data_IF_282378594795
#
_entry.id   IF_282378594795
#
_cell.length_a   1.000
_cell.length_b   1.000
_cell.length_c   1.000
_cell.angle_alpha   90.00
_cell.angle_beta   90.00
_cell.angle_gamma   90.00
#
_symmetry.space_group_name_H-M   'P 1'
#
loop_
_entity.id
_entity.type
_entity.pdbx_description
1 polymer ?
#
# COMPACT_ATOMS: atom_id res chain seq x y z
N UNK A 1 1.18 -15.12 -16.06
CA UNK A 1 0.50 -14.23 -16.16
C UNK A 1 -0.94 -14.89 -15.80
N UNK A 2 -1.10 -14.38 -14.29
CA UNK A 2 -2.40 -15.02 -13.88
C UNK A 2 -3.21 -13.51 -14.16
N UNK A 3 -4.25 -13.86 -14.84
CA UNK A 3 -5.39 -13.04 -14.51
C UNK A 3 -6.63 -13.47 -13.36
N UNK A 4 -6.42 -12.85 -11.97
CA UNK A 4 -7.24 -12.56 -11.56
C UNK A 4 -8.33 -11.71 -11.93
N UNK A 5 -9.00 -12.34 -12.65
CA UNK A 5 -10.33 -11.83 -13.14
C UNK A 5 -11.44 -11.95 -12.08
N UNK A 6 -11.34 -11.62 -10.72
CA UNK A 6 -12.42 -11.71 -9.43
C UNK A 6 -13.45 -10.50 -10.58
N UNK A 7 -14.45 -11.04 -10.93
CA UNK A 7 -15.86 -10.39 -11.46
C UNK A 7 -16.64 -10.15 -10.14
N UNK A 8 -15.80 -8.63 -9.52
CA UNK A 8 -16.40 -8.01 -8.22
C UNK A 8 -18.21 -8.01 -9.03
N UNK A 9 -19.16 -8.69 -8.16
CA UNK A 9 -20.44 -8.24 -8.32
C UNK A 9 -20.95 -7.35 -7.07
N UNK A 10 -20.83 -6.31 -7.68
CA UNK A 10 -21.04 -5.47 -6.50
C UNK A 10 -22.41 -5.61 -5.70
N UNK A 11 -21.98 -6.04 -4.67
CA UNK A 11 -22.79 -5.93 -3.23
C UNK A 11 -23.55 -5.13 -2.89
N UNK A 12 -24.89 -4.38 -3.40
CA UNK A 12 -25.59 -3.84 -3.32
C UNK A 12 -25.81 -3.52 -1.49
N UNK A 13 -25.08 -2.44 -1.05
CA UNK A 13 -25.11 -2.74 0.43
C UNK A 13 -26.51 -2.04 0.92
N UNK A 14 -27.13 -2.13 2.75
CA UNK A 14 -28.35 -1.83 2.56
C UNK A 14 -28.74 -0.41 2.49
N UNK A 15 -29.84 -0.28 1.91
CA UNK A 15 -30.65 0.73 2.07
C UNK A 15 -30.10 2.14 3.35
N UNK A 16 -29.69 2.71 3.51
CA UNK A 16 -29.17 3.61 4.67
C UNK A 16 -27.70 3.45 4.60
N UNK A 17 -26.91 2.85 4.03
CA UNK A 17 -25.63 3.17 4.11
C UNK A 17 -25.09 4.41 3.20
N UNK A 18 -24.44 5.39 4.02
CA UNK A 18 -23.79 6.79 3.92
C UNK A 18 -22.44 6.77 4.22
N UNK A 19 -21.57 5.20 3.86
CA UNK A 19 -20.10 5.61 4.12
C UNK A 19 -19.47 6.29 2.80
N UNK A 20 -19.82 5.89 1.93
CA UNK A 20 -19.76 6.78 0.96
C UNK A 20 -19.86 8.01 0.51
N UNK A 21 -21.34 8.56 0.72
CA UNK A 21 -21.39 10.11 1.35
C UNK A 21 -20.03 10.45 2.18
N UNK A 22 -19.84 9.94 3.19
CA UNK A 22 -18.91 10.57 4.27
C UNK A 22 -17.65 10.49 3.82
N UNK A 23 -16.97 9.67 2.93
CA UNK A 23 -16.09 9.55 2.32
C UNK A 23 -15.92 10.60 1.45
N UNK A 24 -16.86 10.32 0.26
CA UNK A 24 -16.87 11.90 -0.32
C UNK A 24 -16.30 13.20 0.34
N UNK A 25 -17.44 13.53 1.43
CA UNK A 25 -16.73 14.85 2.34
C UNK A 25 -15.63 15.12 2.91
N UNK A 26 -14.75 13.61 3.43
CA UNK A 26 -13.63 13.16 3.90
C UNK A 26 -12.66 14.14 2.67
N UNK A 27 -12.64 13.32 1.98
CA UNK A 27 -11.75 13.62 0.22
C UNK A 27 -12.19 15.13 -0.16
N UNK A 28 -13.13 15.98 0.10
CA UNK A 28 -13.54 17.25 -0.04
C UNK A 28 -12.94 17.70 0.84
N UNK A 29 -12.89 17.80 2.42
CA UNK A 29 -11.93 18.53 2.99
C UNK A 29 -10.14 18.53 3.00
N UNK A 30 -9.83 17.23 2.41
CA UNK A 30 -8.78 16.97 2.15
C UNK A 30 -8.17 17.04 1.00
N UNK A 31 -8.85 17.12 -0.19
CA UNK A 31 -8.35 17.85 -1.19
C UNK A 31 -9.30 19.21 -1.17
N UNK A 32 -9.10 20.42 -1.52
CA UNK A 32 -9.99 21.88 -1.21
C UNK A 32 -10.09 21.72 -3.02
N UNK A 33 -9.68 21.97 -3.70
CA UNK A 33 -9.29 21.78 -4.70
C UNK A 33 -9.43 20.96 -6.32
N UNK A 34 -10.31 20.83 -7.16
CA UNK A 34 -10.24 20.06 -8.05
C UNK A 34 -9.20 19.56 -9.00
N UNK A 35 -8.53 20.82 -8.98
CA UNK A 35 -8.18 21.34 -10.00
C UNK A 35 -6.44 20.89 -10.06
N UNK A 36 -5.99 20.46 -8.15
CA UNK A 36 -5.07 20.32 -7.51
C UNK A 36 -4.66 18.75 -7.42
N UNK A 37 -3.75 18.25 -6.93
CA UNK A 37 -3.16 16.85 -6.66
C UNK A 37 -4.45 16.23 -6.12
N UNK A 38 -4.85 14.85 -6.80
CA UNK A 38 -6.03 13.97 -6.46
C UNK A 38 -5.57 13.33 -5.38
N UNK A 39 -6.66 12.33 -4.57
CA UNK A 39 -6.84 11.85 -3.96
C UNK A 39 -7.73 10.86 -3.94
N UNK A 40 -7.43 9.12 -3.82
CA UNK A 40 -8.30 8.25 -3.81
C UNK A 40 -8.55 7.14 -2.33
N UNK A 41 -9.84 6.89 -1.87
CA UNK A 41 -9.83 5.97 -0.99
C UNK A 41 -10.95 4.73 -1.60
N UNK A 42 -10.71 3.63 -1.24
CA UNK A 42 -11.34 2.73 -1.57
C UNK A 42 -11.50 1.89 -0.38
N UNK A 43 -12.80 1.33 0.37
CA UNK A 43 -13.27 0.26 1.34
C UNK A 43 -13.15 -1.26 0.76
N UNK A 44 -12.66 -2.22 1.61
CA UNK A 44 -13.38 -4.01 1.29
C UNK A 44 -14.07 -4.16 2.66
N UNK A 45 -15.18 -4.84 2.46
CA UNK A 45 -15.78 -5.50 2.86
C UNK A 45 -15.88 -6.82 3.04
N UNK A 46 -15.53 -8.15 4.03
CA UNK A 46 -15.32 -9.04 3.43
C UNK A 46 -15.10 -9.51 2.46
N UNK A 47 -13.69 -9.18 1.69
CA UNK A 47 -13.48 -9.24 0.65
C UNK A 47 -13.59 -8.63 -0.78
N UNK A 48 -15.48 -7.94 -0.46
CA UNK A 48 -15.94 -6.66 -1.38
C UNK A 48 -15.66 -5.25 -0.90
N UNK A 49 -15.03 -5.27 -2.69
CA UNK A 49 -14.40 -3.58 -3.11
C UNK A 49 -15.86 -2.84 -2.57
N UNK A 50 -15.54 -1.94 -2.11
CA UNK A 50 -16.98 -0.52 -1.75
C UNK A 50 -16.69 0.47 -2.77
N UNK A 51 -17.48 1.26 -3.44
CA UNK A 51 -17.59 2.22 -3.83
C UNK A 51 -16.42 3.26 -3.75
N UNK A 52 -15.43 3.27 -4.37
CA UNK A 52 -14.03 4.29 -4.39
C UNK A 52 -14.72 5.82 -4.68
N UNK A 53 -14.15 6.54 -3.28
CA UNK A 53 -14.07 8.01 -3.43
C UNK A 53 -12.62 8.39 -4.13
N UNK A 54 -12.89 9.41 -4.96
CA UNK A 54 -11.85 10.21 -5.41
C UNK A 54 -11.89 11.61 -5.86
N UNK A 55 -11.05 12.44 -5.51
CA UNK A 55 -11.11 14.13 -5.49
C UNK A 55 -9.80 14.72 -6.29
N UNK A 56 -9.67 15.32 -7.09
CA UNK A 56 -8.62 16.08 -7.61
C UNK A 56 -7.92 15.35 -9.14
N UNK A 57 -6.81 15.35 -9.50
CA UNK A 57 -6.24 15.11 -10.92
C UNK A 57 -5.17 14.17 -10.61
N UNK A 58 -5.60 13.35 -11.34
CA UNK A 58 -4.56 11.72 -11.49
C UNK A 58 -3.04 12.21 -11.99
N UNK A 59 -3.09 13.47 -12.83
CA UNK A 59 -1.61 13.92 -13.85
C UNK A 59 -2.23 15.85 -14.05
N UNK A 60 -1.37 16.18 -12.92
CA UNK A 60 -1.48 17.63 -13.59
C UNK A 60 -1.20 18.27 -14.59
N UNK A 61 -0.10 18.16 -15.23
CA UNK A 61 0.25 18.59 -16.64
C UNK A 61 -0.76 18.26 -18.14
N UNK A 62 -1.25 16.76 -17.49
CA UNK A 62 -2.71 16.51 -18.72
C UNK A 62 -4.03 16.95 -18.35
N UNK A 63 -3.94 17.26 -16.75
CA UNK A 63 -5.34 17.92 -16.17
C UNK A 63 -6.36 16.19 -16.59
N UNK A 64 -5.23 15.17 -15.96
CA UNK A 64 -6.50 13.92 -15.83
C UNK A 64 -6.88 14.15 -14.49
N UNK A 65 -8.31 13.43 -14.16
CA UNK A 65 -8.93 13.51 -13.45
C UNK A 65 -8.61 11.57 -12.39
N UNK A 66 -9.01 12.14 -11.17
CA UNK A 66 -9.01 10.53 -10.99
C UNK A 66 -10.03 9.88 -11.11
N UNK A 67 -9.96 8.51 -11.58
CA UNK A 67 -10.70 7.66 -11.94
C UNK A 67 -10.21 5.84 -10.43
N UNK A 68 -10.98 5.38 -10.28
CA UNK A 68 -11.07 4.13 -10.02
C UNK A 68 -9.98 3.26 -10.52
N UNK A 69 -9.53 3.47 -12.10
CA UNK A 69 -8.95 2.82 -12.44
C UNK A 69 -7.37 3.73 -12.61
N UNK A 70 -7.19 4.91 -11.76
CA UNK A 70 -5.84 5.47 -11.57
C UNK A 70 -5.09 4.45 -10.94
N UNK A 71 -3.38 4.59 -11.45
CA UNK A 71 -2.26 3.68 -10.99
C UNK A 71 -1.42 4.60 -10.69
N UNK A 72 -1.27 4.45 -9.32
CA UNK A 72 -0.42 4.73 -7.89
C UNK A 72 1.00 3.96 -7.57
N UNK A 73 1.88 4.69 -7.17
CA UNK A 73 3.13 4.32 -6.30
C UNK A 73 2.56 4.04 -4.99
N UNK A 74 2.39 2.76 -4.64
CA UNK A 74 2.49 2.41 -3.43
C UNK A 74 2.99 2.38 -2.37
N UNK A 75 4.49 2.60 -2.85
CA UNK A 75 5.89 2.61 -1.38
C UNK A 75 5.77 1.41 -0.68
N UNK A 76 6.31 1.61 0.29
CA UNK A 76 6.27 1.03 1.17
C UNK A 76 4.80 -0.10 1.63
N UNK A 77 3.97 0.27 0.84
CA UNK A 77 2.38 -0.64 1.35
C UNK A 77 3.01 -1.81 0.39
N UNK A 78 4.09 -2.02 -0.79
CA UNK A 78 4.23 -3.23 -1.24
C UNK A 78 4.94 -4.31 -0.77
N UNK A 79 5.29 -3.55 0.93
CA UNK A 79 5.76 -4.59 1.46
C UNK A 79 5.16 -5.91 2.08
N UNK A 80 3.49 -5.86 1.95
CA UNK A 80 2.66 -6.90 2.47
C UNK A 80 2.41 -7.97 0.97
N UNK A 81 2.40 -7.45 0.06
CA UNK A 81 2.43 -8.28 -1.03
C UNK A 81 3.79 -9.02 -1.07
N UNK A 82 5.18 -8.18 -0.99
CA UNK A 82 6.48 -8.89 -0.68
C UNK A 82 6.21 -9.89 0.25
N UNK A 83 5.84 -9.88 1.29
CA UNK A 83 5.85 -10.72 2.09
C UNK A 83 5.24 -11.96 1.89
N UNK A 84 3.78 -11.29 1.16
CA UNK A 84 3.08 -12.60 0.94
C UNK A 84 3.73 -13.57 0.11
N UNK A 85 4.34 -13.00 -1.38
CA UNK A 85 5.43 -13.76 -1.81
C UNK A 85 5.83 -14.95 -0.95
N UNK A 86 6.34 -14.57 -0.19
CA UNK A 86 7.18 -15.73 0.88
C UNK A 86 6.55 -16.51 1.63
N UNK A 87 5.51 -16.04 2.26
CA UNK A 87 4.58 -16.53 3.31
C UNK A 87 3.33 -18.07 2.72
N UNK A 88 3.03 -17.41 1.41
CA UNK A 88 2.34 -18.50 0.41
C UNK A 88 2.94 -19.78 -0.16
N UNK A 89 4.29 -19.52 -0.30
CA UNK A 89 5.35 -21.15 -0.26
C UNK A 89 4.98 -21.44 0.96
N UNK A 90 5.71 -20.82 2.00
CA UNK A 90 5.72 -20.96 3.41
C UNK A 90 4.67 -21.98 4.06
N UNK A 91 3.19 -21.03 3.90
CA UNK A 91 2.20 -22.13 4.24
C UNK A 91 1.90 -23.60 3.68
N UNK A 92 2.38 -23.47 2.24
CA UNK A 92 3.24 -25.29 0.98
C UNK A 92 3.86 -26.03 1.64
N UNK A 93 4.76 -25.40 2.47
CA UNK A 93 6.13 -26.14 2.77
C UNK A 93 6.96 -26.06 2.12
N UNK A 94 6.76 -25.56 1.06
CA UNK A 94 7.79 -25.15 0.15
C UNK A 94 8.97 -24.50 0.21
N UNK A 95 8.97 -23.66 1.54
CA UNK A 95 10.08 -22.94 2.12
C UNK A 95 9.89 -22.63 3.46
N UNK A 96 10.82 -22.64 4.41
CA UNK A 96 10.54 -22.24 5.50
C UNK A 96 11.03 -21.21 6.50
N UNK A 97 10.12 -20.57 6.99
CA UNK A 97 10.80 -18.99 7.68
C UNK A 97 12.08 -18.77 8.70
N UNK A 98 12.42 -20.39 9.10
CA UNK A 98 13.42 -20.31 9.88
C UNK A 98 14.75 -20.93 8.81
N UNK A 99 14.41 -21.19 7.69
CA UNK A 99 15.75 -21.41 6.75
C UNK A 99 16.89 -20.21 6.86
N UNK A 100 17.99 -20.37 6.43
CA UNK A 100 19.01 -19.32 6.12
C UNK A 100 18.80 -18.44 5.12
N UNK A 101 18.99 -17.04 5.05
CA UNK A 101 18.81 -16.72 3.78
C UNK A 101 19.53 -16.79 2.80
N UNK A 102 21.21 -17.80 2.67
CA UNK A 102 21.79 -18.27 1.96
C UNK A 102 21.14 -19.34 1.44
N UNK A 103 20.18 -19.98 1.69
CA UNK A 103 19.90 -21.45 1.03
C UNK A 103 18.80 -20.88 -0.19
N UNK A 104 18.65 -19.27 -0.33
CA UNK A 104 17.20 -18.77 -1.02
C UNK A 104 18.32 -18.16 -1.95
N UNK A 105 19.82 -17.55 -2.09
CA UNK A 105 20.45 -16.75 -2.84
C UNK A 105 21.16 -17.06 -3.62
N UNK A 106 21.63 -17.14 -4.99
CA UNK A 106 23.03 -17.44 -5.58
C UNK A 106 24.12 -16.84 -5.35
N UNK A 107 25.23 -17.14 -4.75
CA UNK A 107 26.38 -16.87 -4.49
C UNK A 107 26.04 -16.00 -3.23
N UNK A 108 25.50 -15.82 -2.24
CA UNK A 108 25.47 -15.57 -0.45
C UNK A 108 26.48 -14.98 -0.27
N UNK A 109 26.57 -13.78 0.56
CA UNK A 109 27.74 -13.13 1.52
C UNK A 109 27.52 -14.27 2.81
N UNK A 110 28.68 -14.25 3.02
CA UNK A 110 28.80 -14.80 5.05
C UNK A 110 27.67 -14.78 5.69
N UNK A 111 27.45 -13.84 5.63
CA UNK A 111 26.79 -13.05 6.61
C UNK A 111 25.23 -13.88 6.74
N UNK A 112 24.55 -14.31 5.20
CA UNK A 112 23.26 -14.38 4.86
C UNK A 112 23.17 -15.73 5.65
N UNK A 113 24.22 -16.61 6.14
CA UNK A 113 23.56 -17.75 6.98
C UNK A 113 23.17 -17.54 8.03
N UNK A 114 23.40 -16.49 9.23
CA UNK A 114 23.14 -16.44 10.31
C UNK A 114 21.69 -15.60 10.09
N UNK A 115 20.90 -15.45 9.14
CA UNK A 115 19.94 -14.54 9.04
C UNK A 115 18.80 -15.26 8.52
N UNK A 116 17.87 -15.53 9.36
CA UNK A 116 16.47 -16.41 8.96
C UNK A 116 15.88 -15.69 7.57
N UNK A 117 15.14 -16.03 6.89
CA UNK A 117 13.98 -15.42 6.21
C UNK A 117 12.85 -14.38 6.78
N UNK A 118 12.36 -15.91 8.32
CA UNK A 118 11.04 -14.54 9.08
C UNK A 118 11.62 -13.39 9.80
N UNK A 119 13.26 -13.07 9.52
CA UNK A 119 13.99 -11.75 10.11
C UNK A 119 13.91 -10.67 8.74
N UNK A 120 13.90 -10.87 7.57
CA UNK A 120 13.38 -9.79 6.97
C UNK A 120 11.97 -9.67 6.56
N UNK A 121 11.36 -10.40 6.87
CA UNK A 121 9.68 -9.94 7.19
C UNK A 121 9.36 -9.05 8.13
N UNK A 122 9.99 -9.23 9.36
CA UNK A 122 9.64 -8.43 10.91
C UNK A 122 10.59 -7.51 10.80
N UNK A 123 11.80 -6.98 9.99
CA UNK A 123 12.48 -5.65 10.27
C UNK A 123 13.33 -6.23 11.17
N UNK A 124 14.24 -7.58 11.68
CA UNK A 124 14.53 -8.04 12.75
C UNK A 124 16.22 -8.68 11.79
N UNK A 125 16.60 -8.13 11.37
CA UNK A 125 17.70 -9.22 10.94
C UNK A 125 18.88 -8.35 10.78
N UNK A 126 18.46 -7.02 11.42
CA UNK A 126 20.18 -6.72 11.62
C UNK A 126 20.92 -6.28 10.62
N UNK A 127 20.48 -6.35 9.21
CA UNK A 127 20.73 -5.20 7.97
C UNK A 127 20.54 -4.01 8.01
N UNK A 128 21.69 -3.44 7.46
CA UNK A 128 21.76 -1.94 7.61
C UNK A 128 20.71 -1.61 6.64
N UNK A 129 20.25 -0.05 7.13
CA UNK A 129 18.93 0.49 5.89
C UNK A 129 20.07 0.73 4.93
N UNK A 130 19.89 1.01 3.68
CA UNK A 130 20.49 1.56 2.28
C UNK A 130 20.61 2.86 2.87
N UNK A 131 19.70 3.81 3.24
CA UNK A 131 19.43 5.33 3.44
C UNK A 131 20.79 5.98 4.38
N UNK A 132 21.00 4.59 5.61
CA UNK A 132 22.24 4.59 6.27
C UNK A 132 23.78 4.84 5.84
N UNK A 133 23.22 4.08 4.40
CA UNK A 133 25.15 3.94 3.87
C UNK A 133 25.48 5.26 3.70
N UNK A 134 26.43 5.50 3.81
CA UNK A 134 26.96 6.91 3.02
C UNK A 134 27.61 6.37 1.54
N UNK A 135 26.95 7.53 0.39
CA UNK A 135 27.20 7.27 -0.63
C UNK A 135 27.90 6.95 -1.22
N UNK A 136 27.83 5.43 -2.09
CA UNK A 136 28.90 5.05 -2.74
C UNK A 136 29.18 6.10 -3.75
N UNK A 137 30.07 6.36 -3.88
CA UNK A 137 30.79 7.23 -4.96
C UNK A 137 30.93 7.10 -6.40
N UNK A 138 30.43 5.71 -6.42
CA UNK A 138 31.21 4.99 -8.08
C UNK A 138 30.33 3.83 -8.62
N UNK A 139 28.66 4.12 -7.92
CA UNK A 139 27.63 3.38 -8.52
C UNK A 139 26.83 4.43 -9.04
N UNK A 140 26.79 4.29 -10.14
CA UNK A 140 25.86 5.87 -11.15
C UNK A 140 24.24 5.71 -10.45
N UNK A 141 24.25 5.64 -9.07
CA UNK A 141 22.50 5.28 -8.12
C UNK A 141 22.05 6.84 -8.23
N UNK A 142 20.80 6.51 -9.12
CA UNK A 142 19.67 7.89 -9.60
C UNK A 142 18.79 7.12 -8.14
N UNK A 143 19.13 8.17 -7.12
CA UNK A 143 18.11 8.13 -6.02
C UNK A 143 16.95 8.51 -6.47
N UNK A 144 15.76 7.57 -6.73
CA UNK A 144 14.24 8.06 -6.99
C UNK A 144 14.10 8.58 -5.54
N UNK A 145 13.96 9.98 -5.34
CA UNK A 145 13.37 10.09 -4.30
C UNK A 145 12.02 9.72 -4.12
N UNK A 146 12.16 9.05 -3.01
CA UNK A 146 11.10 8.22 -2.25
C UNK A 146 9.88 9.19 -1.53
N UNK A 147 10.34 10.24 -1.66
CA UNK A 147 9.95 11.43 -0.62
C UNK A 147 8.38 11.85 -1.12
N UNK A 148 7.57 11.29 -2.05
CA UNK A 148 6.19 12.06 -2.52
C UNK A 148 4.98 10.98 -2.48
N UNK A 149 5.26 10.17 -1.74
CA UNK A 149 4.15 8.91 -2.22
C UNK A 149 3.72 8.66 -0.38
N UNK A 150 2.65 9.16 -0.43
CA UNK A 150 1.95 8.70 0.95
C UNK A 150 0.70 7.81 0.86
N UNK A 151 0.37 6.44 0.77
CA UNK A 151 0.00 5.76 0.97
C UNK A 151 -0.55 5.15 2.29
N UNK A 152 -1.99 4.60 2.80
CA UNK A 152 -1.95 4.28 3.87
C UNK A 152 -2.77 3.34 3.89
N UNK A 153 -2.39 2.07 4.45
CA UNK A 153 -3.56 0.70 4.64
C UNK A 153 -3.79 0.38 5.91
N UNK A 154 -5.19 0.62 6.00
CA UNK A 154 -5.43 0.07 7.40
C UNK A 154 -6.49 -1.44 7.48
N UNK A 155 -5.88 -1.91 8.71
CA UNK A 155 -6.90 -3.51 8.52
C UNK A 155 -7.82 -3.54 10.14
N UNK A 156 -9.03 -3.69 10.13
CA UNK A 156 -9.55 -3.78 11.23
C UNK A 156 -9.12 -4.66 11.69
N UNK A 157 -9.54 -4.97 13.23
CA UNK A 157 -8.87 -5.86 14.44
C UNK A 157 -9.41 -7.39 13.83
N UNK A 158 -10.52 -7.19 13.51
CA UNK A 158 -11.81 -8.63 13.10
C UNK A 158 -10.95 -9.33 11.41
N UNK A 159 -10.12 -8.20 11.12
CA UNK A 159 -9.95 -8.41 9.68
C UNK A 159 -11.23 -8.70 8.57
N UNK A 160 -12.27 -7.95 8.43
CA UNK A 160 -13.38 -8.09 7.69
C UNK A 160 -12.88 -6.31 6.87
N UNK A 161 -12.60 -5.57 7.15
CA UNK A 161 -12.56 -4.20 7.04
C UNK A 161 -11.04 -4.12 6.46
N UNK A 162 -10.57 -3.66 4.93
CA UNK A 162 -9.89 -2.73 4.85
C UNK A 162 -10.04 -1.30 4.00
N UNK A 163 -9.08 -0.31 4.24
CA UNK A 163 -9.22 0.62 4.10
C UNK A 163 -7.75 1.20 3.44
N UNK A 164 -7.72 1.16 2.03
CA UNK A 164 -6.32 2.24 1.49
C UNK A 164 -6.53 3.62 0.91
N UNK A 165 -5.67 4.40 1.15
CA UNK A 165 -5.86 5.54 0.70
C UNK A 165 -4.71 5.75 0.02
N UNK A 166 -4.39 6.61 -1.08
CA UNK A 166 -3.09 7.05 -1.92
C UNK A 166 -3.46 8.01 -2.33
N UNK A 167 -2.54 8.82 -2.24
CA UNK A 167 -2.35 9.90 -2.86
C UNK A 167 -0.98 10.36 -3.94
N UNK A 168 -1.10 11.89 -4.81
CA UNK A 168 0.05 11.76 -6.01
C UNK A 168 0.48 13.05 -5.29
N UNK A 169 0.50 13.51 -4.50
CA UNK A 169 1.49 14.47 -4.08
C UNK A 169 1.70 14.49 -2.56
N UNK A 170 2.33 15.15 -2.05
CA UNK A 170 2.93 15.63 -1.00
C UNK A 170 2.08 16.91 -0.87
N UNK A 171 1.39 17.47 0.48
CA UNK A 171 1.51 17.84 1.46
C UNK A 171 1.26 17.38 2.95
N UNK A 172 1.20 17.70 4.25
CA UNK A 172 1.57 17.71 5.03
C UNK A 172 0.59 16.71 6.12
N UNK A 173 -0.76 17.04 5.54
CA UNK A 173 -2.48 16.49 6.04
C UNK A 173 -2.91 15.03 5.80
N UNK A 174 -1.77 14.00 5.12
CA UNK A 174 -1.97 12.84 4.67
C UNK A 174 -2.37 11.82 5.68
N UNK A 175 -1.47 12.24 6.84
CA UNK A 175 -2.44 11.14 8.19
C UNK A 175 -3.46 11.47 8.64
N UNK A 176 -3.47 12.79 8.64
CA UNK A 176 -4.91 12.52 9.67
C UNK A 176 -5.73 12.48 8.26
N UNK A 177 -5.92 12.33 6.81
CA UNK A 177 -6.96 11.57 6.16
C UNK A 177 -6.75 9.91 6.49
N UNK A 178 -5.92 9.45 6.55
CA UNK A 178 -5.88 8.03 6.82
C UNK A 178 -6.01 7.91 8.03
N UNK A 179 -6.26 8.33 9.00
CA UNK A 179 -6.95 8.84 10.26
C UNK A 179 -8.54 8.90 10.54
N UNK A 180 -8.97 9.77 9.89
CA UNK A 180 -10.52 9.79 9.55
C UNK A 180 -11.00 8.79 8.91
N UNK A 181 -10.74 8.05 8.03
CA UNK A 181 -11.29 6.95 7.20
C UNK A 181 -11.49 6.44 7.56
N UNK A 182 -11.05 5.51 8.51
CA UNK A 182 -11.12 4.03 9.22
C UNK A 182 -12.22 3.86 9.93
N UNK A 183 -12.64 4.89 10.73
CA UNK A 183 -13.90 5.40 11.27
C UNK A 183 -15.31 4.82 10.57
N UNK A 184 -14.97 5.38 9.15
CA UNK A 184 -16.29 5.43 8.19
C UNK A 184 -16.49 3.59 7.90
N UNK A 185 -15.61 3.09 7.93
CA UNK A 185 -15.65 1.71 7.06
C UNK A 185 -15.07 0.93 8.19
N UNK A 186 -14.70 1.17 9.34
CA UNK A 186 -14.80 -0.29 10.26
C UNK A 186 -16.01 0.11 11.61
N UNK A 187 -16.90 0.58 11.45
CA UNK A 187 -18.21 0.56 12.02
C UNK A 187 -19.10 -0.31 11.37
#
# INVERSE_FOLDING_TARGET
MVVLAGVANPHAYASGDDRETRSAEVLQELVPSPDGPGRTAAGGVRGSVVPEAGRGKAELKAGRVITSKAVFDVASNSNQFAADTALLPAGRQHLALNDPLSDHLDNPPAWARDVPLGDLMRHTSGIPDHQDLPEAKDIGTTFIQQEFFRSTVKVSPDRNTAVTVVCNAEPPDSFRAANQLPDTWTK
#
